data_IF_742194761246
#
_entry.id   IF_742194761246
#
_cell.length_a   1.000
_cell.length_b   1.000
_cell.length_c   1.000
_cell.angle_alpha   90.00
_cell.angle_beta   90.00
_cell.angle_gamma   90.00
#
_symmetry.space_group_name_H-M   'P 1'
#
loop_
_entity.id
_entity.type
_entity.pdbx_description
1 polymer ?
#
# COMPACT_ATOMS: atom_id res chain seq x y z
N UNK A 1 45.78 -4.12 7.86
CA UNK A 1 44.94 -5.28 8.40
C UNK A 1 43.05 -5.18 8.41
N UNK A 2 43.02 -5.56 7.32
CA UNK A 2 41.47 -5.11 7.27
C UNK A 2 40.70 -6.51 7.79
N UNK A 3 40.01 -6.34 8.70
CA UNK A 3 38.99 -7.41 9.65
C UNK A 3 37.34 -7.30 8.40
N UNK A 4 37.50 -8.73 7.32
CA UNK A 4 36.17 -9.07 7.08
C UNK A 4 35.43 -9.79 8.01
N UNK A 5 34.70 -9.19 8.71
CA UNK A 5 33.40 -9.80 9.49
C UNK A 5 32.57 -10.67 8.11
N UNK A 6 32.96 -11.71 8.08
CA UNK A 6 31.89 -12.81 7.54
C UNK A 6 30.24 -12.60 8.70
N UNK A 7 29.09 -11.50 7.67
CA UNK A 7 27.86 -11.58 8.55
C UNK A 7 27.10 -13.05 8.15
N UNK A 8 27.04 -13.93 8.83
CA UNK A 8 26.31 -15.14 8.47
C UNK A 8 24.40 -14.34 8.23
N UNK A 9 24.31 -14.42 7.08
CA UNK A 9 23.12 -14.05 6.32
C UNK A 9 22.23 -14.97 6.78
N UNK A 10 20.90 -15.56 7.69
CA UNK A 10 20.32 -16.30 7.43
C UNK A 10 18.89 -16.37 6.26
N UNK A 11 19.21 -17.41 5.72
CA UNK A 11 18.11 -17.57 4.42
C UNK A 11 16.67 -17.68 4.92
N UNK A 12 16.38 -16.54 5.19
CA UNK A 12 14.96 -16.28 5.44
C UNK A 12 14.68 -15.78 3.78
N UNK A 13 13.44 -16.64 3.01
CA UNK A 13 13.07 -16.82 2.18
C UNK A 13 12.13 -15.26 1.01
N UNK A 14 12.90 -14.39 1.57
CA UNK A 14 12.88 -13.36 0.71
C UNK A 14 14.14 -12.40 0.26
N UNK A 15 14.60 -12.30 -0.68
CA UNK A 15 15.29 -11.14 -1.22
C UNK A 15 15.82 -10.11 -0.49
N UNK A 16 16.80 -10.03 0.62
CA UNK A 16 16.26 -9.30 1.55
C UNK A 16 17.49 -7.68 0.67
N UNK A 17 16.50 -6.96 0.30
CA UNK A 17 16.54 -5.77 -0.17
C UNK A 17 17.45 -4.56 0.31
N UNK A 18 18.49 -4.22 0.03
CA UNK A 18 19.18 -3.54 1.35
C UNK A 18 18.30 -2.18 1.24
N UNK A 19 16.88 -2.10 1.09
CA UNK A 19 16.27 -1.27 1.88
C UNK A 19 15.33 -2.14 2.90
N UNK A 20 14.97 -3.14 2.45
CA UNK A 20 14.07 -3.93 4.23
C UNK A 20 15.49 -3.75 5.35
N UNK A 21 16.34 -4.25 4.86
CA UNK A 21 17.56 -4.31 6.40
C UNK A 21 18.23 -3.03 6.84
N UNK A 22 17.86 -2.17 5.61
CA UNK A 22 18.35 -0.38 6.44
C UNK A 22 16.79 -0.11 7.07
N UNK A 23 15.90 -0.17 6.60
CA UNK A 23 14.50 0.01 7.21
C UNK A 23 14.79 -0.68 8.75
N UNK A 24 14.92 -1.72 8.84
CA UNK A 24 14.58 -2.38 10.26
C UNK A 24 16.09 -2.04 10.84
N UNK A 25 16.94 -1.87 10.76
CA UNK A 25 18.20 -1.25 11.05
C UNK A 25 17.96 0.33 11.66
N UNK A 26 17.39 0.96 11.15
CA UNK A 26 16.79 2.07 12.24
C UNK A 26 15.66 1.89 13.33
N UNK A 27 14.98 0.69 12.33
CA UNK A 27 14.07 0.56 13.49
C UNK A 27 14.65 -0.30 15.08
N UNK A 28 15.27 -0.91 14.69
CA UNK A 28 16.26 -1.76 15.62
C UNK A 28 16.73 -1.03 16.59
N UNK A 29 17.56 0.85 15.96
CA UNK A 29 17.98 1.73 17.07
C UNK A 29 16.82 2.34 17.56
N UNK A 30 15.54 2.68 17.09
CA UNK A 30 14.97 3.55 17.54
C UNK A 30 13.93 2.64 18.49
N UNK A 31 14.17 1.39 18.87
CA UNK A 31 13.71 0.71 19.94
C UNK A 31 15.00 0.58 21.01
N UNK A 32 16.12 0.09 20.80
CA UNK A 32 17.31 -0.06 21.11
C UNK A 32 17.69 1.32 22.06
N UNK A 33 17.19 2.58 21.57
CA UNK A 33 16.87 3.72 22.56
C UNK A 33 16.12 4.17 23.70
N UNK A 34 14.92 3.84 23.00
CA UNK A 34 13.74 3.33 24.05
C UNK A 34 13.82 2.77 25.53
N UNK A 35 14.84 1.77 24.81
CA UNK A 35 14.98 0.50 26.24
C UNK A 35 16.16 1.12 26.82
N UNK A 36 17.45 1.96 26.49
CA UNK A 36 18.16 3.29 27.24
C UNK A 36 17.76 3.93 27.83
N UNK A 37 16.90 4.88 27.08
CA UNK A 37 16.08 5.88 27.89
C UNK A 37 15.67 5.15 29.40
N UNK A 38 14.77 4.36 29.29
CA UNK A 38 14.29 3.80 30.52
C UNK A 38 15.64 3.35 31.34
N UNK A 39 16.29 2.47 31.06
CA UNK A 39 17.55 2.04 31.87
C UNK A 39 18.28 3.40 32.16
N UNK A 40 17.69 4.53 32.17
CA UNK A 40 18.48 5.92 32.27
C UNK A 40 20.34 6.37 31.81
N UNK A 41 20.66 5.33 30.59
CA UNK A 41 22.25 4.80 30.73
C UNK A 41 22.42 6.10 29.06
N UNK A 42 22.57 7.24 29.36
CA UNK A 42 22.70 8.58 29.02
C UNK A 42 24.18 7.81 28.14
N UNK A 43 25.42 7.12 28.44
CA UNK A 43 26.48 6.94 27.72
C UNK A 43 25.68 6.03 25.76
N UNK A 44 24.76 4.94 26.16
CA UNK A 44 24.51 4.49 25.23
C UNK A 44 23.31 5.39 24.42
N UNK A 45 22.28 5.97 25.18
CA UNK A 45 21.94 6.62 24.34
C UNK A 45 22.55 7.55 23.15
N UNK A 46 23.52 8.46 23.89
CA UNK A 46 24.52 9.14 22.69
C UNK A 46 25.21 7.90 21.54
N UNK A 47 25.75 7.02 22.05
CA UNK A 47 25.87 5.98 20.97
C UNK A 47 24.99 5.59 19.76
N UNK A 48 23.73 5.60 20.74
CA UNK A 48 23.04 5.59 19.65
C UNK A 48 22.38 6.02 18.71
N UNK A 49 22.20 7.57 19.08
CA UNK A 49 21.82 8.58 18.20
C UNK A 49 22.76 8.82 17.60
N UNK A 50 24.19 8.91 17.65
CA UNK A 50 25.03 8.83 16.33
C UNK A 50 25.46 7.66 14.97
N UNK A 51 25.11 6.57 15.82
CA UNK A 51 25.03 5.39 15.05
C UNK A 51 23.39 5.95 14.11
N UNK A 52 22.40 6.27 14.86
CA UNK A 52 21.03 6.38 13.78
C UNK A 52 20.87 7.37 12.67
N UNK A 53 22.03 8.60 13.17
CA UNK A 53 22.41 9.80 11.90
C UNK A 53 22.88 9.21 11.14
N UNK A 54 24.19 8.22 11.11
CA UNK A 54 24.94 7.71 10.36
C UNK A 54 24.15 7.21 9.40
N UNK A 55 23.53 5.82 9.96
CA UNK A 55 22.37 5.34 9.52
C UNK A 55 21.50 5.24 8.60
N UNK A 56 21.01 6.95 9.29
CA UNK A 56 19.98 7.82 7.91
C UNK A 56 20.73 7.89 6.37
N UNK A 57 22.29 8.77 7.02
CA UNK A 57 22.66 9.59 5.52
C UNK A 57 23.38 8.13 4.18
N UNK A 58 22.83 7.33 5.30
CA UNK A 58 23.43 5.68 4.42
C UNK A 58 22.41 5.32 3.71
N UNK A 59 20.88 5.43 4.60
CA UNK A 59 19.46 4.73 4.05
C UNK A 59 18.67 5.94 2.42
N UNK A 60 19.11 6.95 3.13
CA UNK A 60 18.65 8.04 2.22
C UNK A 60 18.50 7.71 0.62
N UNK A 61 19.77 7.33 -0.33
CA UNK A 61 19.75 6.82 -1.14
C UNK A 61 18.83 5.65 -1.55
N UNK A 62 18.88 4.83 -0.90
CA UNK A 62 18.11 3.40 -0.83
C UNK A 62 16.97 3.56 -0.49
N UNK A 63 16.37 4.65 0.17
CA UNK A 63 15.18 4.91 0.27
C UNK A 63 14.69 5.63 -1.05
N UNK A 64 15.28 6.25 -1.83
CA UNK A 64 14.87 6.81 -2.80
C UNK A 64 14.52 6.31 -4.21
N UNK A 65 15.65 5.11 -4.29
CA UNK A 65 15.39 4.35 -4.80
C UNK A 65 14.10 3.38 -5.33
N UNK A 66 14.13 3.18 -3.85
CA UNK A 66 12.81 2.38 -3.31
C UNK A 66 11.05 2.74 -2.96
N UNK A 67 11.57 4.16 -3.41
CA UNK A 67 10.27 4.90 -2.84
C UNK A 67 8.71 4.44 -3.40
N UNK A 68 8.96 4.24 -4.72
CA UNK A 68 7.83 3.52 -5.11
C UNK A 68 6.82 2.03 -4.90
N UNK A 69 7.83 1.14 -4.20
CA UNK A 69 8.18 -0.18 -3.96
C UNK A 69 6.79 0.07 -3.20
N UNK A 70 5.89 -1.29 -2.95
CA UNK A 70 4.95 -1.44 -1.67
C UNK A 70 5.31 -1.61 -0.71
N UNK A 71 6.85 -2.30 -0.79
CA UNK A 71 7.29 -2.77 0.71
C UNK A 71 7.83 -1.35 1.38
N UNK A 72 8.17 0.01 0.87
CA UNK A 72 8.81 1.43 0.93
C UNK A 72 7.49 1.74 1.69
N UNK A 73 6.17 1.92 1.32
CA UNK A 73 4.69 1.76 1.82
C UNK A 73 4.12 1.28 2.92
N UNK A 74 5.29 0.08 3.73
CA UNK A 74 4.36 -0.85 4.55
C UNK A 74 5.58 -0.40 5.96
N UNK A 75 7.05 0.36 5.35
CA UNK A 75 7.72 0.34 6.52
C UNK A 75 7.30 2.14 6.58
N UNK A 76 7.19 3.24 5.59
CA UNK A 76 6.76 4.29 5.82
C UNK A 76 6.42 4.86 7.06
N UNK A 77 5.61 5.15 7.53
CA UNK A 77 4.62 4.81 8.60
C UNK A 77 5.85 4.96 10.12
N UNK A 78 6.27 3.86 10.36
CA UNK A 78 7.18 3.37 10.93
C UNK A 78 8.85 3.99 10.85
N UNK A 79 8.94 4.37 9.79
CA UNK A 79 10.27 5.31 9.53
C UNK A 79 9.81 7.09 10.20
N UNK A 80 9.08 7.11 9.50
CA UNK A 80 8.42 8.78 9.72
C UNK A 80 8.61 9.23 11.79
N UNK A 81 7.99 7.50 11.97
CA UNK A 81 7.60 7.98 13.53
C UNK A 81 9.06 8.33 14.68
N UNK A 82 10.03 6.75 13.73
CA UNK A 82 11.43 6.85 14.12
C UNK A 82 12.00 8.25 13.72
N UNK A 83 12.40 9.15 13.22
CA UNK A 83 12.69 10.27 12.92
C UNK A 83 12.04 11.11 13.50
N UNK A 84 10.82 11.14 13.73
CA UNK A 84 10.27 12.43 14.23
C UNK A 84 10.88 11.81 16.53
N UNK A 85 10.61 10.81 16.07
CA UNK A 85 11.35 10.26 17.92
C UNK A 85 12.96 11.01 17.85
N UNK A 86 13.74 10.93 16.92
CA UNK A 86 14.75 11.30 17.29
C UNK A 86 14.79 13.20 16.77
N UNK A 87 13.96 14.06 16.67
CA UNK A 87 13.68 15.13 16.66
C UNK A 87 14.35 15.66 15.02
N UNK A 88 14.16 14.76 13.85
CA UNK A 88 14.58 14.98 12.36
C UNK A 88 14.04 15.88 11.72
N UNK A 89 13.01 16.69 12.23
CA UNK A 89 12.19 17.73 11.03
C UNK A 89 12.22 18.21 9.98
N UNK A 90 13.26 19.04 10.05
CA UNK A 90 14.15 19.41 9.43
C UNK A 90 14.86 18.43 7.70
N UNK A 91 14.70 17.37 8.21
CA UNK A 91 15.59 16.26 7.13
C UNK A 91 14.79 15.82 5.72
N UNK A 92 15.25 15.70 4.85
CA UNK A 92 14.73 15.62 3.40
C UNK A 92 14.02 14.08 3.12
N UNK A 93 14.47 13.27 4.30
CA UNK A 93 13.57 12.04 4.44
C UNK A 93 12.35 12.07 4.73
N UNK A 94 12.16 12.72 6.06
CA UNK A 94 11.03 13.31 6.09
C UNK A 94 10.01 14.01 5.39
N UNK A 95 10.40 14.85 4.75
CA UNK A 95 9.82 15.75 3.63
C UNK A 95 9.21 14.61 2.55
N UNK A 96 9.86 13.58 2.11
CA UNK A 96 9.44 12.71 1.41
C UNK A 96 8.68 11.50 1.80
N UNK A 97 8.60 10.98 3.23
CA UNK A 97 7.61 10.24 3.47
C UNK A 97 6.32 11.22 3.86
N UNK A 98 6.64 12.95 4.75
CA UNK A 98 4.80 13.04 4.39
C UNK A 98 4.59 12.95 2.41
N UNK A 99 5.04 13.93 1.54
CA UNK A 99 4.76 13.14 0.79
C UNK A 99 4.13 12.04 -0.18
N UNK A 100 4.71 10.84 0.47
CA UNK A 100 4.03 9.93 0.35
C UNK A 100 2.90 9.16 1.27
N UNK A 101 2.99 9.71 2.18
CA UNK A 101 2.04 9.45 2.77
C UNK A 101 0.53 10.21 2.95
N UNK A 102 1.11 11.41 2.49
CA UNK A 102 0.26 12.34 2.26
C UNK A 102 -0.65 11.65 0.79
N UNK A 103 -0.11 10.96 -0.23
CA UNK A 103 -0.30 10.82 -1.39
C UNK A 103 -1.52 9.61 -0.83
N UNK A 104 -0.96 8.94 -0.22
CA UNK A 104 -1.70 7.29 -0.14
C UNK A 104 -3.03 7.55 0.60
N UNK A 105 -2.74 9.05 1.55
CA UNK A 105 -4.10 9.03 2.80
C UNK A 105 -5.22 9.85 1.22
N UNK A 106 -4.64 10.81 0.51
CA UNK A 106 -6.04 11.25 -0.31
C UNK A 106 -5.99 10.65 -1.44
N UNK A 107 -5.31 9.14 -1.91
CA UNK A 107 -6.14 7.69 -2.79
C UNK A 107 -6.51 6.66 -2.38
N UNK A 108 -6.57 7.07 -1.03
CA UNK A 108 -7.67 6.56 -0.03
C UNK A 108 -9.01 6.58 0.02
N UNK A 109 -8.66 7.84 0.16
CA UNK A 109 -9.83 9.03 0.27
C UNK A 109 -10.60 9.17 -1.04
N UNK A 110 -9.91 9.32 -1.90
CA UNK A 110 -10.52 9.06 -3.59
C UNK A 110 -11.59 7.89 -3.66
N UNK A 111 -10.95 6.92 -3.27
CA UNK A 111 -11.64 5.96 -3.75
C UNK A 111 -12.87 5.57 -3.26
N UNK A 112 -13.15 6.30 -1.48
CA UNK A 112 -14.02 6.50 -0.74
C UNK A 112 -15.80 7.91 -1.28
N UNK A 113 -14.82 8.59 -1.53
CA UNK A 113 -15.13 9.65 -2.06
C UNK A 113 -15.71 10.61 -3.53
N UNK A 114 -15.79 9.31 -4.47
CA UNK A 114 -16.25 9.68 -5.88
C UNK A 114 -17.85 10.43 -5.70
N UNK A 115 -18.00 11.56 -4.72
CA UNK A 115 -19.08 12.34 -5.21
C UNK A 115 -18.21 13.68 -5.54
N UNK A 116 -18.51 14.25 -7.06
CA UNK A 116 -17.59 15.03 -7.54
C UNK A 116 -18.46 16.60 -7.37
N UNK A 117 -17.45 17.12 -6.66
CA UNK A 117 -17.48 18.77 -5.92
C UNK A 117 -17.53 19.66 -7.23
N UNK A 118 -18.04 19.10 -8.46
CA UNK A 118 -18.72 19.90 -9.88
C UNK A 118 -20.14 20.54 -9.41
N UNK A 119 -20.33 21.14 -9.08
CA UNK A 119 -21.95 22.09 -9.10
C UNK A 119 -21.69 23.02 -10.09
N UNK A 120 -22.25 22.35 -11.29
CA UNK A 120 -22.56 22.97 -12.89
C UNK A 120 -23.82 23.02 -13.77
N UNK A 121 -24.97 23.56 -13.48
CA UNK A 121 -26.39 23.30 -14.15
C UNK A 121 -26.51 22.13 -14.06
N UNK A 122 -27.99 21.95 -13.46
CA UNK A 122 -29.09 21.16 -13.50
C UNK A 122 -29.94 22.14 -13.70
N UNK A 123 -30.58 21.80 -15.04
CA UNK A 123 -31.61 22.29 -15.45
C UNK A 123 -31.93 21.98 -17.00
N UNK A 124 -33.13 21.37 -17.75
CA UNK A 124 -33.88 20.67 -16.95
C UNK A 124 -34.93 19.59 -17.96
N UNK A 125 -34.70 18.87 -17.89
CA UNK A 125 -35.02 17.85 -18.71
C UNK A 125 -35.71 16.65 -17.45
N UNK A 126 -36.93 15.87 -17.46
CA UNK A 126 -37.73 15.31 -16.80
C UNK A 126 -37.40 14.29 -16.68
N UNK A 127 -37.75 13.93 -15.22
CA UNK A 127 -38.50 12.32 -15.13
C UNK A 127 -37.34 11.10 -14.47
N UNK A 128 -37.50 10.20 -13.33
CA UNK A 128 -37.19 9.28 -12.85
C UNK A 128 -35.66 8.92 -12.54
N UNK A 129 -35.32 9.08 -11.86
CA UNK A 129 -34.77 8.16 -10.37
C UNK A 129 -33.83 8.44 -9.27
N UNK A 130 -34.96 8.55 -8.33
CA UNK A 130 -34.22 8.56 -7.07
C UNK A 130 -34.18 7.50 -6.10
N UNK A 131 -33.09 6.94 -6.91
CA UNK A 131 -32.04 5.23 -6.04
C UNK A 131 -30.81 5.08 -7.09
N UNK A 132 -30.17 6.05 -6.33
CA UNK A 132 -28.50 5.96 -6.86
C UNK A 132 -27.56 5.04 -5.81
N UNK A 133 -28.01 4.42 -4.52
CA UNK A 133 -27.19 3.99 -3.65
C UNK A 133 -27.28 2.09 -3.62
N UNK A 134 -28.19 1.91 -4.54
CA UNK A 134 -28.67 0.32 -4.24
C UNK A 134 -28.66 0.09 -6.51
N UNK A 135 -28.39 1.14 -7.37
CA UNK A 135 -28.34 0.61 -8.95
C UNK A 135 -26.95 0.72 -9.18
N UNK A 136 -25.82 0.90 -8.11
CA UNK A 136 -24.15 0.36 -8.94
C UNK A 136 -23.97 -1.07 -8.76
N UNK A 137 -25.13 -1.93 -7.88
CA UNK A 137 -25.04 -3.58 -7.48
C UNK A 137 -25.92 -3.99 -8.69
N UNK A 138 -26.66 -3.34 -8.85
CA UNK A 138 -27.92 -4.00 -10.52
C UNK A 138 -27.67 -3.53 -11.31
N UNK A 139 -26.64 -3.31 -11.72
CA UNK A 139 -26.08 -2.84 -13.31
C UNK A 139 -25.11 -4.04 -13.75
N UNK A 140 -24.25 -4.21 -12.02
CA UNK A 140 -23.23 -5.61 -12.71
C UNK A 140 -23.86 -6.93 -12.26
N UNK A 141 -24.44 -7.02 -12.01
CA UNK A 141 -25.53 -7.92 -11.64
C UNK A 141 -26.35 -9.07 -12.79
N UNK A 142 -26.04 -10.16 -13.08
CA UNK A 142 -26.66 -11.00 -14.56
C UNK A 142 -28.35 -10.59 -14.25
N UNK A 143 -29.08 -10.63 -15.48
CA UNK A 143 -30.44 -10.03 -14.81
C UNK A 143 -30.77 -11.54 -15.19
N UNK A 144 -30.15 -13.06 -14.80
CA UNK A 144 -30.72 -14.67 -14.55
C UNK A 144 -29.24 -14.90 -13.84
N UNK A 145 -29.40 -15.54 -12.86
CA UNK A 145 -27.90 -15.83 -12.90
C UNK A 145 -27.60 -17.20 -13.44
N UNK A 146 -26.44 -17.62 -14.38
CA UNK A 146 -25.88 -18.07 -15.22
C UNK A 146 -24.93 -18.79 -14.84
N UNK A 147 -24.63 -20.29 -15.05
CA UNK A 147 -23.30 -20.60 -14.69
C UNK A 147 -22.70 -21.54 -15.68
N UNK A 148 -21.90 -20.84 -15.52
CA UNK A 148 -20.94 -21.50 -17.06
C UNK A 148 -20.70 -23.46 -17.20
N UNK A 149 -20.63 -23.71 -18.41
CA UNK A 149 -20.26 -25.55 -18.28
C UNK A 149 -18.93 -25.35 -17.42
N UNK A 150 -18.02 -24.91 -17.65
CA UNK A 150 -16.71 -24.94 -16.75
C UNK A 150 -16.76 -24.54 -15.84
N UNK A 151 -17.86 -23.96 -14.98
CA UNK A 151 -17.90 -23.85 -13.35
C UNK A 151 -18.89 -24.91 -12.32
N UNK A 152 -19.28 -25.84 -13.47
CA UNK A 152 -20.16 -26.76 -12.89
C UNK A 152 -19.25 -27.66 -11.52
N UNK A 153 -19.98 -28.79 -10.71
CA UNK A 153 -21.30 -28.47 -10.41
C UNK A 153 -21.92 -27.14 -9.91
N UNK A 154 -20.91 -26.29 -9.32
CA UNK A 154 -21.64 -24.95 -8.29
C UNK A 154 -20.20 -24.28 -8.86
N UNK A 155 -20.97 -22.97 -9.34
CA UNK A 155 -20.03 -21.84 -9.44
C UNK A 155 -19.20 -21.44 -8.05
N UNK A 156 -17.84 -20.96 -8.41
CA UNK A 156 -17.21 -20.39 -7.29
C UNK A 156 -17.72 -19.25 -6.79
N UNK A 157 -17.57 -19.26 -5.29
CA UNK A 157 -18.40 -18.55 -4.64
C UNK A 157 -17.45 -17.35 -4.31
N UNK A 158 -17.30 -15.89 -5.55
CA UNK A 158 -16.61 -14.64 -5.17
C UNK A 158 -17.66 -13.84 -4.11
N UNK A 159 -16.83 -13.62 -3.08
CA UNK A 159 -17.24 -12.35 -2.18
C UNK A 159 -16.85 -10.82 -3.37
N UNK A 160 -18.20 -10.29 -3.55
CA UNK A 160 -18.16 -8.83 -4.33
C UNK A 160 -18.28 -7.98 -3.13
N UNK A 161 -18.79 -8.29 -2.46
CA UNK A 161 -18.61 -7.18 -1.23
C UNK A 161 -16.98 -6.77 -0.75
N UNK A 162 -16.18 -7.78 -0.64
CA UNK A 162 -14.73 -7.45 -0.75
C UNK A 162 -13.60 -6.14 -1.20
N UNK A 163 -13.15 -5.34 -0.85
CA UNK A 163 -12.57 -4.26 -1.71
C UNK A 163 -11.46 -5.13 -2.56
N UNK A 164 -11.72 -4.03 -4.37
CA UNK A 164 -10.97 -5.43 -5.37
C UNK A 164 -9.41 -4.18 -5.03
N UNK A 165 -8.43 -4.75 -5.82
CA UNK A 165 -7.43 -4.61 -5.95
C UNK A 165 -7.24 -3.10 -6.64
N UNK A 166 -6.11 -2.41 -6.39
CA UNK A 166 -5.89 -0.97 -6.30
C UNK A 166 -6.11 -1.06 -8.34
N UNK A 167 -6.68 -0.02 -8.54
CA UNK A 167 -6.88 0.10 -10.37
C UNK A 167 -7.58 -1.05 -10.57
N UNK A 168 -8.17 -2.55 -10.20
CA UNK A 168 -8.83 -3.30 -10.77
C UNK A 168 -10.44 -2.61 -11.37
N UNK A 169 -10.30 -3.48 -12.60
CA UNK A 169 -11.50 -2.88 -13.59
C UNK A 169 -12.51 -3.93 -13.31
N UNK A 170 -13.86 -2.81 -13.18
CA UNK A 170 -14.98 -3.26 -12.64
C UNK A 170 -15.91 -4.07 -13.81
N UNK A 171 -15.75 -5.46 -14.12
CA UNK A 171 -16.51 -6.01 -14.98
C UNK A 171 -17.84 -6.16 -14.67
N UNK A 172 -19.12 -6.02 -16.07
CA UNK A 172 -20.10 -6.14 -15.60
C UNK A 172 -20.33 -7.93 -15.23
N UNK A 173 -21.08 -8.50 -14.34
CA UNK A 173 -20.91 -10.43 -14.28
C UNK A 173 -21.16 -10.86 -15.72
N UNK A 174 -22.23 -10.14 -16.74
CA UNK A 174 -22.24 -11.02 -18.07
C UNK A 174 -21.42 -10.96 -18.88
N UNK A 175 -20.18 -10.19 -18.70
CA UNK A 175 -19.05 -9.84 -19.71
C UNK A 175 -17.94 -10.56 -19.32
N UNK A 176 -18.15 -11.52 -17.62
CA UNK A 176 -16.69 -12.18 -17.15
C UNK A 176 -16.41 -13.83 -18.12
N UNK A 177 -15.20 -14.13 -18.13
CA UNK A 177 -14.44 -15.28 -18.47
C UNK A 177 -14.84 -16.33 -17.84
N UNK A 178 -14.97 -16.51 -16.43
CA UNK A 178 -15.07 -16.93 -15.48
C UNK A 178 -15.26 -16.03 -14.35
N UNK A 179 -16.06 -16.41 -13.39
CA UNK A 179 -15.83 -16.29 -11.73
C UNK A 179 -14.91 -15.98 -10.91
N UNK A 180 -13.89 -17.14 -11.01
CA UNK A 180 -12.97 -16.67 -10.58
C UNK A 180 -11.59 -15.23 -10.67
N UNK A 181 -11.77 -15.16 -12.05
CA UNK A 181 -11.17 -13.72 -12.54
C UNK A 181 -12.28 -12.53 -12.23
N UNK A 182 -13.48 -12.58 -11.06
CA UNK A 182 -13.61 -11.92 -10.09
C UNK A 182 -13.40 -11.89 -9.06
N UNK A 183 -12.12 -12.92 -8.62
CA UNK A 183 -12.05 -12.55 -7.16
C UNK A 183 -11.24 -11.21 -7.40
N UNK A 184 -11.27 -10.41 -5.79
CA UNK A 184 -10.57 -9.11 -5.31
C UNK A 184 -9.03 -9.22 -5.65
N UNK A 185 -8.43 -9.93 -4.94
CA UNK A 185 -7.29 -10.69 -5.80
C UNK A 185 -6.22 -10.70 -6.77
N UNK A 186 -7.03 -10.95 -8.03
CA UNK A 186 -6.83 -11.41 -9.53
C UNK A 186 -7.55 -10.43 -10.47
N UNK A 187 -8.59 -9.57 -9.66
CA UNK A 187 -9.21 -9.14 -10.47
C UNK A 187 -8.64 -7.87 -11.69
N UNK A 188 -8.41 -8.45 -13.29
CA UNK A 188 -7.58 -7.59 -13.76
C UNK A 188 -7.56 -5.77 -13.67
N UNK A 189 -6.48 -5.43 -13.42
CA UNK A 189 -5.89 -3.52 -13.89
C UNK A 189 -6.43 -3.33 -15.16
N UNK A 190 -6.68 -2.13 -14.98
CA UNK A 190 -6.24 -1.33 -16.08
C UNK A 190 -5.05 -1.54 -17.30
N UNK A 191 -3.99 -1.51 -16.15
CA UNK A 191 -2.35 -1.53 -16.84
C UNK A 191 -2.76 -3.33 -17.67
N UNK A 192 -2.87 -4.19 -17.06
CA UNK A 192 -2.57 -5.54 -16.90
C UNK A 192 -3.64 -5.57 -18.17
N UNK A 193 -4.94 -4.93 -18.31
CA UNK A 193 -5.73 -5.38 -19.84
C UNK A 193 -4.93 -4.94 -20.76
N UNK A 194 -4.09 -3.99 -21.14
CA UNK A 194 -3.18 -3.83 -22.11
C UNK A 194 -2.03 -5.09 -22.82
N UNK A 195 -1.84 -5.94 -21.86
CA UNK A 195 -0.74 -7.07 -21.97
C UNK A 195 -1.83 -7.93 -21.91
N UNK A 196 -2.67 -8.38 -20.95
CA UNK A 196 -3.25 -10.00 -20.56
C UNK A 196 -5.16 -9.24 -21.02
N UNK A 197 -5.40 -10.36 -21.95
CA UNK A 197 -6.77 -10.21 -22.05
C UNK A 197 -7.73 -10.70 -21.28
N UNK A 198 -7.53 -11.29 -20.16
CA UNK A 198 -8.50 -11.89 -19.08
C UNK A 198 -8.09 -11.71 -17.58
#
# INVERSE_FOLDING_TARGET
MFRICSVWCSNALHNSTPFVDGALQLMKLHLAHRNAVADKNKAACHAIEQEFFREVEVFRPCFTMAASLEVAQQYSKKLYAALKYFRMDDDPLIRQLDLLLGRKGMRDGRHRDQRGFFKGAHTSYASAFGKVAESAHNNLEEHVETTLPTELPHAPKVDLTAPRRPGALWINQRYRGHWVLQEPDIAITRSERREDPW
#
